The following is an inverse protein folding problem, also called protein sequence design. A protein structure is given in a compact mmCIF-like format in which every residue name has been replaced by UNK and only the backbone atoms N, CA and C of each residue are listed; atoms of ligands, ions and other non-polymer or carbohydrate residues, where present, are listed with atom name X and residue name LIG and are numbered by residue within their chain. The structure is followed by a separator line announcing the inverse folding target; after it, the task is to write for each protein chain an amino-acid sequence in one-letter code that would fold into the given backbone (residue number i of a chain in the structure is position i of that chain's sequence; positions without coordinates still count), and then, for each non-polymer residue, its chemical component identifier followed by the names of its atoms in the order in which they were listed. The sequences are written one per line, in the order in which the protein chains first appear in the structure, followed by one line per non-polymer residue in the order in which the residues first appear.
data_IF_168810945014
#
_entry.id   IF_168810945014
#
_cell.length_a   1.000
_cell.length_b   1.000
_cell.length_c   1.000
_cell.angle_alpha   90.00
_cell.angle_beta   90.00
_cell.angle_gamma   90.00
#
_symmetry.space_group_name_H-M   'P 1'
#
loop_
_entity.id
_entity.type
_entity.pdbx_description
1 polymer ?
#
# COMPACT_ATOMS: atom_id res chain seq x y z
N UNK A 1 -11.51 5.47 -22.66
CA UNK A 1 -10.14 6.25 -22.95
C UNK A 1 -8.91 5.77 -23.84
N UNK A 2 -8.82 4.63 -24.85
CA UNK A 2 -8.38 4.31 -26.14
C UNK A 2 -7.08 4.15 -25.17
N UNK A 3 -6.42 4.25 -23.97
CA UNK A 3 -5.04 4.52 -23.52
C UNK A 3 -4.31 2.92 -23.63
N UNK A 4 -2.78 2.35 -23.73
CA UNK A 4 -2.89 1.31 -23.69
C UNK A 4 -0.97 1.60 -22.79
N UNK A 5 -0.99 0.67 -22.20
CA UNK A 5 0.42 1.04 -21.24
C UNK A 5 1.01 -0.77 -20.61
N UNK A 6 2.50 -0.77 -20.40
CA UNK A 6 2.66 -1.72 -19.59
C UNK A 6 2.75 -1.14 -18.16
N UNK A 7 2.46 -2.10 -17.10
CA UNK A 7 2.88 -2.13 -15.71
C UNK A 7 3.86 -3.01 -15.73
N UNK A 8 5.14 -1.86 -14.94
CA UNK A 8 6.48 -2.92 -14.83
C UNK A 8 6.40 -3.35 -12.95
N UNK A 9 7.45 -3.92 -12.53
CA UNK A 9 7.49 -4.47 -11.07
C UNK A 9 8.13 -2.93 -10.65
N UNK A 10 7.60 -2.75 -9.32
CA UNK A 10 7.29 -1.39 -8.69
C UNK A 10 6.69 -0.21 -9.38
N UNK A 11 6.17 -0.27 -10.30
CA UNK A 11 5.03 0.87 -10.69
C UNK A 11 3.60 0.42 -9.94
N UNK A 12 3.24 1.61 -9.90
CA UNK A 12 1.83 1.88 -9.32
C UNK A 12 0.83 2.46 -10.33
N UNK A 13 -0.01 1.73 -10.31
CA UNK A 13 -1.34 2.11 -11.37
C UNK A 13 -2.62 2.69 -10.31
N UNK A 14 -3.21 3.76 -10.60
CA UNK A 14 -4.60 4.27 -9.87
C UNK A 14 -5.37 4.80 -11.12
N UNK A 15 -6.57 4.39 -10.80
CA UNK A 15 -7.47 4.02 -12.07
C UNK A 15 -8.94 4.80 -11.03
N UNK A 16 -9.23 5.55 -11.43
CA UNK A 16 -11.02 6.21 -10.65
C UNK A 16 -12.00 5.93 -11.73
N UNK A 17 -12.46 5.16 -11.56
CA UNK A 17 -13.59 4.51 -12.51
C UNK A 17 -14.84 5.69 -13.25
N UNK A 18 -15.03 6.54 -12.19
CA UNK A 18 -15.94 7.49 -12.08
C UNK A 18 -17.53 6.65 -12.40
N UNK A 19 -17.70 7.40 -13.89
CA UNK A 19 -18.83 7.11 -14.43
C UNK A 19 -19.04 6.16 -15.63
N UNK A 20 -17.82 5.22 -15.02
CA UNK A 20 -17.55 3.82 -15.66
C UNK A 20 -16.08 3.88 -16.48
N UNK A 21 -15.38 2.51 -16.43
CA UNK A 21 -13.95 2.26 -17.26
C UNK A 21 -14.47 1.00 -17.98
N UNK A 22 -13.91 0.70 -18.92
CA UNK A 22 -13.64 -1.00 -19.08
C UNK A 22 -12.10 -0.86 -19.43
N UNK A 23 -11.51 -1.73 -19.03
CA UNK A 23 -10.36 -2.37 -19.44
C UNK A 23 -9.82 -4.12 -19.23
N UNK A 24 -8.77 -4.17 -19.87
CA UNK A 24 -8.16 -5.79 -19.31
C UNK A 24 -6.56 -5.47 -19.16
N UNK A 25 -6.33 -6.40 -19.02
CA UNK A 25 -4.90 -6.45 -18.13
C UNK A 25 -4.65 -8.08 -18.43
N UNK A 26 -3.33 -7.85 -19.49
CA UNK A 26 -3.21 -8.97 -19.89
C UNK A 26 -1.46 -9.56 -19.61
N UNK A 27 -1.04 -10.68 -19.32
CA UNK A 27 0.54 -11.01 -19.51
C UNK A 27 0.68 -11.61 -20.59
N UNK A 28 1.78 -10.85 -21.04
CA UNK A 28 2.54 -11.59 -22.37
C UNK A 28 3.25 -11.80 -23.19
N UNK A 29 4.27 -12.05 -21.22
CA UNK A 29 5.64 -12.35 -21.00
C UNK A 29 6.23 -14.08 -21.19
N UNK A 30 4.97 -14.85 -21.16
CA UNK A 30 5.18 -15.92 -20.89
C UNK A 30 5.40 -16.50 -19.65
N UNK A 31 6.23 -15.51 -18.60
CA UNK A 31 6.43 -16.34 -17.34
C UNK A 31 5.30 -15.44 -16.02
N UNK A 32 5.69 -16.15 -15.18
CA UNK A 32 4.36 -15.83 -14.29
C UNK A 32 4.36 -14.29 -13.69
N UNK A 33 3.09 -13.61 -13.32
CA UNK A 33 3.51 -12.39 -12.93
C UNK A 33 2.34 -12.46 -11.88
N UNK A 34 3.05 -11.27 -10.91
CA UNK A 34 1.82 -11.30 -9.11
C UNK A 34 1.70 -9.56 -9.60
N UNK A 35 0.40 -9.08 -8.90
CA UNK A 35 -0.10 -8.19 -8.67
C UNK A 35 -0.95 -7.82 -7.21
N UNK A 36 -1.12 -6.63 -7.45
CA UNK A 36 -2.58 -6.59 -6.08
C UNK A 36 -3.13 -5.72 -6.44
N UNK A 37 -4.49 -5.78 -6.56
CA UNK A 37 -5.85 -5.49 -7.78
C UNK A 37 -6.64 -4.88 -5.70
N UNK A 38 -5.85 -3.66 -5.34
CA UNK A 38 -6.69 -3.25 -4.25
C UNK A 38 -7.97 -2.12 -4.94
N UNK A 39 -9.22 -2.50 -4.27
CA UNK A 39 -10.54 -1.32 -4.92
C UNK A 39 -10.57 -0.79 -3.29
N UNK A 40 -11.21 0.31 -3.48
CA UNK A 40 -11.28 1.69 -2.58
C UNK A 40 -12.66 2.25 -3.28
N UNK A 41 -13.80 2.07 -2.50
CA UNK A 41 -14.68 2.68 -2.55
C UNK A 41 -14.61 4.41 -2.58
N UNK A 42 -15.04 4.95 -4.23
CA UNK A 42 -14.75 6.43 -4.33
C UNK A 42 -15.89 7.05 -2.84
N UNK A 43 -14.96 8.43 -2.51
CA UNK A 43 -15.63 9.32 -2.44
C UNK A 43 -17.03 9.77 -3.04
N UNK A 44 -16.56 9.78 -3.84
CA UNK A 44 -18.17 10.60 -4.84
C UNK A 44 -18.41 9.47 -6.21
N UNK A 45 -19.92 9.14 -6.31
CA UNK A 45 -20.06 8.83 -7.78
C UNK A 45 -19.76 9.76 -8.85
N UNK A 46 -19.85 9.03 -10.08
CA UNK A 46 -19.86 9.49 -11.52
C UNK A 46 -19.10 10.88 -11.85
N UNK A 47 -17.93 10.99 -10.94
CA UNK A 47 -16.78 11.41 -11.57
C UNK A 47 -16.24 10.89 -13.03
N UNK A 48 -15.28 12.02 -13.31
CA UNK A 48 -14.09 11.66 -14.32
C UNK A 48 -13.64 10.96 -14.47
N UNK A 49 -13.63 9.98 -15.25
CA UNK A 49 -12.57 8.77 -15.20
C UNK A 49 -11.39 9.04 -15.33
N UNK A 50 -10.48 8.50 -14.40
CA UNK A 50 -8.94 9.35 -14.60
C UNK A 50 -7.63 7.95 -14.60
N UNK A 51 -6.85 8.28 -15.11
CA UNK A 51 -5.84 6.82 -14.78
C UNK A 51 -4.78 7.28 -15.08
N UNK A 52 -3.55 7.39 -13.83
CA UNK A 52 -2.20 7.37 -13.50
C UNK A 52 -1.56 6.53 -13.27
N UNK A 53 -0.60 6.03 -14.11
CA UNK A 53 1.12 5.46 -13.59
C UNK A 53 2.02 5.77 -13.45
N UNK A 54 3.12 4.99 -12.27
CA UNK A 54 4.11 5.90 -11.73
C UNK A 54 4.92 4.53 -11.38
N UNK A 55 6.25 5.03 -11.67
CA UNK A 55 7.18 3.93 -10.81
C UNK A 55 7.68 4.82 -9.54
N UNK A 56 7.73 4.16 -8.77
CA UNK A 56 8.45 4.55 -6.96
C UNK A 56 9.79 3.19 -6.58
N UNK A 57 10.47 4.63 -6.24
CA UNK A 57 11.68 3.79 -5.49
C UNK A 57 11.21 3.76 -4.26
N UNK A 58 11.26 2.23 -4.13
CA UNK A 58 10.88 1.32 -2.61
C UNK A 58 12.06 1.13 -2.23
N UNK A 59 12.26 1.78 -0.94
CA UNK A 59 13.52 1.60 -0.17
C UNK A 59 12.93 1.27 1.65
N UNK A 60 13.73 1.39 2.34
CA UNK A 60 13.75 0.37 3.74
C UNK A 60 13.07 1.17 4.68
N UNK A 61 12.17 2.64 4.27
CA UNK A 61 11.49 3.45 5.18
C UNK A 61 10.28 2.86 4.21
N UNK A 62 9.09 4.34 4.97
CA UNK A 62 7.98 4.24 4.36
C UNK A 62 7.83 4.84 2.89
N UNK A 63 7.26 4.81 2.06
CA UNK A 63 7.78 5.09 0.73
C UNK A 63 6.27 5.69 0.58
N UNK A 64 5.90 7.08 0.26
CA UNK A 64 4.09 7.16 0.23
C UNK A 64 4.05 6.85 -1.18
N UNK A 65 2.68 6.29 -1.39
CA UNK A 65 2.28 5.77 -2.90
C UNK A 65 0.89 6.24 -3.41
N UNK A 66 -0.11 6.65 -2.23
CA UNK A 66 -1.23 7.32 -2.83
C UNK A 66 -1.52 8.10 -1.17
N UNK A 67 -2.18 9.36 -1.34
CA UNK A 67 -2.19 10.48 -0.27
C UNK A 67 -3.56 11.41 -0.67
N UNK A 68 -4.58 11.86 0.37
CA UNK A 68 -5.63 12.76 -0.38
C UNK A 68 -4.87 13.60 -1.03
N UNK A 69 -4.03 14.12 -0.56
CA UNK A 69 -3.38 15.42 -0.94
C UNK A 69 -2.25 15.69 -1.57
N UNK A 70 -1.48 14.74 -2.24
CA UNK A 70 -0.49 14.31 -3.42
C UNK A 70 0.30 15.14 -2.95
N UNK A 71 0.88 15.22 -2.04
CA UNK A 71 1.77 15.57 -1.37
C UNK A 71 3.50 15.08 -2.16
N UNK A 72 4.31 16.02 -2.32
CA UNK A 72 6.02 15.07 -2.64
C UNK A 72 5.25 13.92 -4.66
N UNK A 73 5.91 12.51 -4.17
CA UNK A 73 5.77 11.85 -5.41
C UNK A 73 4.38 10.98 -5.45
N UNK A 74 3.66 11.65 -3.87
CA UNK A 74 2.43 10.57 -4.21
C UNK A 74 1.43 10.58 -4.99
N UNK A 75 0.44 9.84 -5.40
CA UNK A 75 -0.73 9.98 -6.75
C UNK A 75 -1.88 10.84 -5.39
N UNK A 76 -2.41 11.27 -6.06
CA UNK A 76 -3.43 11.99 -5.24
C UNK A 76 -4.81 10.66 -5.14
N UNK A 77 -5.78 10.89 -4.23
CA UNK A 77 -6.57 9.70 -4.32
C UNK A 77 -8.23 11.04 -3.61
N UNK A 78 -8.80 11.20 -4.14
CA UNK A 78 -10.29 11.80 -3.49
C UNK A 78 -10.59 10.73 -2.22
N UNK A 79 -10.15 10.39 -1.61
CA UNK A 79 -10.46 9.72 0.01
C UNK A 79 -9.75 9.94 0.76
N UNK A 80 -10.00 9.89 1.93
CA UNK A 80 -9.28 10.25 3.05
C UNK A 80 -8.80 8.76 3.68
N UNK A 81 -7.58 8.18 2.60
CA UNK A 81 -6.98 7.09 2.63
C UNK A 81 -5.07 7.33 2.20
N UNK A 82 -4.31 6.67 3.16
CA UNK A 82 -3.32 7.06 2.81
C UNK A 82 -2.64 5.39 2.69
N UNK A 83 -1.68 5.19 1.65
CA UNK A 83 -0.73 3.99 1.18
C UNK A 83 0.24 4.09 1.28
N UNK A 84 1.34 3.44 1.96
CA UNK A 84 2.63 3.35 1.85
C UNK A 84 3.18 2.01 1.50
N UNK A 85 4.53 1.75 1.40
CA UNK A 85 4.68 0.41 0.73
C UNK A 85 6.32 0.38 1.20
N UNK A 86 7.03 -0.08 2.45
CA UNK A 86 8.64 -0.58 2.81
C UNK A 86 9.04 -1.81 2.45
N UNK A 87 10.01 -1.96 1.92
CA UNK A 87 10.91 -3.05 2.05
C UNK A 87 12.44 -3.23 3.49
N UNK A 88 11.69 -3.15 4.52
CA UNK A 88 12.61 -3.20 5.67
C UNK A 88 13.43 -4.83 5.23
N UNK A 89 14.64 -4.93 6.10
CA UNK A 89 16.01 -5.43 6.01
C UNK A 89 15.95 -6.64 7.30
N UNK A 90 16.82 -7.60 7.12
CA UNK A 90 16.53 -7.63 8.65
C UNK A 90 16.49 -7.53 9.46
N UNK A 91 16.27 -7.36 10.87
CA UNK A 91 16.77 -6.73 12.11
C UNK A 91 16.42 -5.32 11.68
N UNK A 92 15.75 -5.25 10.76
CA UNK A 92 15.79 -3.54 10.51
C UNK A 92 14.40 -2.81 11.31
N UNK A 93 14.57 -2.19 12.13
CA UNK A 93 13.37 -1.58 13.23
C UNK A 93 12.59 -0.46 12.19
N UNK A 94 11.37 -0.67 11.74
CA UNK A 94 10.35 0.51 11.32
C UNK A 94 9.33 1.10 11.79
N UNK A 95 9.47 1.69 12.37
CA UNK A 95 8.06 2.33 12.94
C UNK A 95 6.78 2.59 12.61
N UNK A 96 5.81 2.58 12.71
CA UNK A 96 4.60 2.69 11.88
C UNK A 96 4.63 4.28 12.20
N UNK A 97 3.88 4.94 10.60
CA UNK A 97 3.78 6.19 10.40
C UNK A 97 2.91 7.30 11.51
N UNK A 98 2.68 7.96 11.96
CA UNK A 98 1.70 8.86 12.22
C UNK A 98 0.91 9.23 11.25
N UNK A 99 -0.56 8.69 11.59
CA UNK A 99 -1.26 8.93 10.58
C UNK A 99 -2.40 9.45 11.73
N UNK A 100 -3.30 10.34 10.79
CA UNK A 100 -4.82 10.70 11.34
C UNK A 100 -5.86 10.12 11.76
N UNK A 101 -5.92 8.92 10.36
CA UNK A 101 -6.46 7.89 10.41
C UNK A 101 -6.51 6.61 11.57
N UNK A 102 -7.82 6.20 12.29
CA UNK A 102 -7.65 5.61 13.01
C UNK A 102 -7.72 4.02 13.05
N UNK A 103 -8.18 3.68 11.70
CA UNK A 103 -7.54 2.58 11.63
C UNK A 103 -6.52 2.16 10.43
N UNK A 104 -5.53 1.09 10.58
CA UNK A 104 -4.15 0.89 9.86
C UNK A 104 -4.58 -0.59 9.21
N UNK A 105 -4.32 -0.78 8.37
CA UNK A 105 -4.01 -2.50 7.68
C UNK A 105 -2.96 -2.38 7.23
N UNK A 106 -2.83 -3.38 7.97
CA UNK A 106 -0.65 -3.95 7.07
C UNK A 106 -1.07 -5.09 6.26
N UNK A 107 -0.62 -5.03 4.87
CA UNK A 107 -0.50 -6.44 4.02
C UNK A 107 0.44 -6.51 3.57
N UNK A 108 1.13 -8.17 4.31
CA UNK A 108 2.25 -8.67 3.75
C UNK A 108 2.40 -9.15 2.03
N UNK A 109 3.07 -8.11 1.51
CA UNK A 109 3.25 -9.09 0.38
C UNK A 109 4.32 -9.75 0.09
N UNK A 110 5.37 -10.28 0.83
CA UNK A 110 6.71 -11.06 0.82
C UNK A 110 7.52 -10.70 2.07
N UNK A 111 7.98 -11.92 2.48
CA UNK A 111 9.04 -12.69 3.37
C UNK A 111 8.32 -12.62 4.56
N UNK A 112 8.99 -12.09 5.43
CA UNK A 112 8.57 -12.08 6.92
C UNK A 112 8.97 -10.93 7.88
N UNK A 113 8.06 -10.50 9.01
CA UNK A 113 8.40 -9.37 9.76
C UNK A 113 7.40 -9.66 11.46
N UNK A 114 8.09 -8.84 12.58
CA UNK A 114 7.09 -9.20 13.68
C UNK A 114 6.38 -7.36 13.64
N UNK A 115 5.26 -7.32 14.15
CA UNK A 115 4.85 -6.44 14.90
C UNK A 115 4.76 -6.24 16.32
N UNK A 116 5.53 -5.33 16.80
CA UNK A 116 5.79 -5.11 18.17
C UNK A 116 5.05 -3.68 18.73
N UNK A 117 4.08 -4.13 19.56
CA UNK A 117 3.60 -2.53 20.32
C UNK A 117 3.49 -2.96 21.56
N UNK A 118 3.56 -2.17 22.80
CA UNK A 118 3.56 -2.23 23.78
C UNK A 118 2.41 -2.60 24.54
N UNK A 119 2.17 -3.24 25.54
CA UNK A 119 1.05 -3.94 25.80
C UNK A 119 0.75 -5.24 25.15
N UNK A 120 1.18 -5.29 24.20
CA UNK A 120 0.72 -6.30 22.91
C UNK A 120 1.56 -7.85 22.86
N UNK A 121 1.35 -8.62 22.65
CA UNK A 121 2.05 -10.02 22.27
C UNK A 121 2.66 -9.49 21.04
N UNK A 122 3.55 -9.91 20.84
CA UNK A 122 4.73 -9.65 19.55
C UNK A 122 3.72 -10.57 18.02
N UNK A 123 2.94 -9.97 17.44
CA UNK A 123 2.88 -10.67 16.41
C UNK A 123 3.53 -11.02 15.12
N UNK A 124 3.92 -12.01 14.61
CA UNK A 124 4.70 -12.53 13.15
C UNK A 124 3.65 -12.38 12.12
N UNK A 125 4.03 -12.04 11.06
CA UNK A 125 3.04 -12.02 9.93
C UNK A 125 4.29 -12.28 8.63
N UNK A 126 3.44 -13.10 7.86
CA UNK A 126 3.92 -13.48 6.55
C UNK A 126 3.52 -13.26 5.41
N UNK A 127 4.08 -13.41 4.26
CA UNK A 127 3.36 -13.41 3.25
C UNK A 127 2.23 -13.86 2.92
N UNK A 128 1.11 -12.78 2.69
CA UNK A 128 -0.47 -12.84 2.18
C UNK A 128 -1.47 -12.82 3.44
N UNK A 129 -0.31 -12.66 4.54
CA UNK A 129 -0.97 -12.18 5.97
C UNK A 129 -0.90 -10.72 5.78
N UNK A 130 -2.80 -10.25 6.29
CA UNK A 130 -3.14 -9.32 6.66
C UNK A 130 -3.89 -8.85 7.92
N UNK A 131 -3.23 -7.75 8.85
CA UNK A 131 -3.45 -7.47 10.09
C UNK A 131 -3.82 -6.10 10.24
N UNK A 132 -5.63 -5.57 10.98
CA UNK A 132 -5.89 -4.69 10.94
C UNK A 132 -5.96 -3.77 12.62
N UNK A 133 -5.32 -3.17 12.70
CA UNK A 133 -5.19 -1.93 13.88
C UNK A 133 -5.84 -0.91 14.07
N UNK A 134 -6.24 -0.81 15.30
CA UNK A 134 -7.27 0.40 15.75
C UNK A 134 -5.72 1.09 16.20
N UNK A 135 -5.82 2.54 16.05
CA UNK A 135 -4.83 3.74 15.72
C UNK A 135 -5.48 4.65 17.45
N UNK A 136 -4.89 4.48 18.16
CA UNK A 136 -5.34 5.35 19.37
C UNK A 136 -3.99 6.19 19.66
N UNK A 137 -4.22 7.64 20.57
CA UNK A 137 -2.60 8.35 20.35
C UNK A 137 -1.47 7.22 21.12
N UNK A 138 -1.55 6.52 21.98
CA UNK A 138 -0.73 5.78 22.94
C UNK A 138 -0.60 4.37 22.18
N UNK A 139 -0.83 4.02 20.69
CA UNK A 139 -0.78 2.95 19.70
C UNK A 139 0.88 3.08 19.35
N UNK A 140 1.86 3.20 20.04
CA UNK A 140 3.01 3.20 19.00
C UNK A 140 3.52 1.94 18.59
N UNK A 141 3.88 1.54 17.38
CA UNK A 141 4.02 0.53 16.79
C UNK A 141 5.24 0.06 16.14
N UNK A 142 5.88 -0.92 16.32
CA UNK A 142 7.20 -1.10 15.20
C UNK A 142 7.25 -2.48 14.84
N UNK A 143 7.38 -2.19 13.19
CA UNK A 143 7.67 -3.70 12.57
C UNK A 143 9.26 -4.24 12.98
N UNK A 144 9.54 -5.20 12.51
CA UNK A 144 10.81 -5.88 12.68
C UNK A 144 10.98 -6.79 11.29
N UNK A 145 11.77 -6.77 11.08
CA UNK A 145 11.94 -7.04 9.75
C UNK A 145 12.89 -8.88 10.15
N UNK A 146 12.02 -9.75 9.61
CA UNK A 146 12.81 -11.28 9.42
C UNK A 146 13.11 -12.17 9.09
N UNK A 147 13.12 -11.68 7.82
CA UNK A 147 13.83 -11.91 6.52
C UNK A 147 14.75 -11.46 5.89
N UNK A 148 16.03 -11.72 4.96
CA UNK A 148 16.45 -10.80 4.54
C UNK A 148 16.08 -9.50 4.04
N UNK A 149 14.96 -9.60 3.35
CA UNK A 149 13.97 -8.58 2.81
C UNK A 149 12.63 -9.20 2.93
N UNK A 150 12.13 -8.30 3.14
CA UNK A 150 10.34 -8.09 3.57
C UNK A 150 9.72 -7.20 2.58
N UNK A 151 8.31 -7.06 2.46
CA UNK A 151 7.43 -6.51 1.40
C UNK A 151 6.39 -5.91 2.06
N UNK A 152 5.93 -4.69 2.59
CA UNK A 152 4.71 -4.85 3.32
C UNK A 152 3.98 -3.37 2.67
N UNK A 153 3.03 -3.20 2.10
CA UNK A 153 1.85 -2.11 2.33
C UNK A 153 1.43 -1.31 3.78
N UNK A 154 1.01 -0.63 3.91
CA UNK A 154 0.07 0.22 5.49
C UNK A 154 -0.33 0.93 4.77
N UNK A 155 -2.08 0.86 4.92
CA UNK A 155 -3.05 1.82 4.66
C UNK A 155 -3.50 2.11 5.88
N UNK A 156 -3.75 3.48 5.61
CA UNK A 156 -4.48 4.05 7.10
C UNK A 156 -5.85 4.68 5.90
N UNK A 157 -6.54 4.15 7.29
CA UNK A 157 -8.06 4.00 6.52
C UNK A 157 -9.11 5.54 7.35
N UNK A 158 -9.94 6.38 6.99
CA UNK A 158 -11.01 6.56 7.62
C UNK A 158 -12.03 5.84 8.24
#
# INVERSE_FOLDING_TARGET
MGNSAVLHADEVQRMSAGSGIVHSEINQTGAPCRLLQIWIEPAQLGIQPAYEQKPFAIGEGWTPLIEPDATGDAMAIERPVRLWRAQPQRQQQLPLPAAKERLLWLQMIDGELTLNREGSPTQALRRGDGLGLIQDAATQGELIGLSERADVLLFALA
#
